data_IF_498616294623
#
_entry.id   IF_498616294623
#
_cell.length_a   1.000
_cell.length_b   1.000
_cell.length_c   1.000
_cell.angle_alpha   90.00
_cell.angle_beta   90.00
_cell.angle_gamma   90.00
#
_symmetry.space_group_name_H-M   'P 1'
#
loop_
_entity.id
_entity.type
_entity.pdbx_description
1 polymer ?
#
# COMPACT_ATOMS: atom_id res chain seq x y z
N UNK A 1 -21.71 6.61 11.52
CA UNK A 1 -20.90 5.82 12.74
C UNK A 1 -20.47 6.65 13.83
N UNK A 2 -19.96 7.45 13.36
CA UNK A 2 -19.61 8.86 14.37
C UNK A 2 -20.67 10.01 15.13
N UNK A 3 -21.70 9.71 14.15
CA UNK A 3 -22.90 10.49 15.01
C UNK A 3 -23.75 9.51 15.95
N UNK A 4 -23.96 8.10 15.58
CA UNK A 4 -24.13 6.84 16.64
C UNK A 4 -23.66 6.87 18.09
N UNK A 5 -22.17 7.04 18.30
CA UNK A 5 -21.52 7.22 19.31
C UNK A 5 -21.64 8.56 20.34
N UNK A 6 -21.68 9.27 19.11
CA UNK A 6 -21.75 11.13 20.00
C UNK A 6 -23.38 10.78 20.68
N UNK A 7 -24.23 9.83 20.10
CA UNK A 7 -25.90 9.72 20.94
C UNK A 7 -25.74 8.57 21.88
N UNK A 8 -24.95 8.35 22.52
CA UNK A 8 -24.37 7.40 23.14
C UNK A 8 -24.13 7.56 24.54
N UNK A 9 -23.54 8.61 24.67
CA UNK A 9 -22.97 9.28 25.75
C UNK A 9 -21.93 8.82 26.72
N UNK A 10 -21.11 8.10 25.56
CA UNK A 10 -19.94 7.19 26.28
C UNK A 10 -18.79 8.28 25.67
N UNK A 11 -17.68 8.75 26.51
CA UNK A 11 -16.87 9.33 26.19
C UNK A 11 -15.57 9.02 25.36
N UNK A 12 -15.73 9.27 24.17
CA UNK A 12 -14.71 8.47 23.05
C UNK A 12 -13.23 8.71 23.51
N UNK A 13 -12.12 8.85 23.96
CA UNK A 13 -10.99 8.96 24.17
C UNK A 13 -10.48 9.86 23.19
N UNK A 14 -10.17 11.10 23.48
CA UNK A 14 -9.33 12.02 22.55
C UNK A 14 -7.94 11.20 21.36
N UNK A 15 -7.78 10.25 21.85
CA UNK A 15 -6.35 9.41 21.48
C UNK A 15 -6.95 8.81 19.82
N UNK A 16 -8.27 7.71 20.22
CA UNK A 16 -8.93 7.32 19.64
C UNK A 16 -9.64 7.89 18.32
N UNK A 17 -9.98 9.31 18.78
CA UNK A 17 -10.47 10.37 17.73
C UNK A 17 -9.67 10.87 16.39
N UNK A 18 -8.58 11.54 17.45
CA UNK A 18 -7.50 11.72 16.39
C UNK A 18 -6.98 10.43 15.38
N UNK A 19 -6.61 9.09 16.52
CA UNK A 19 -6.17 8.50 15.53
C UNK A 19 -7.09 7.94 14.20
N UNK A 20 -8.52 8.25 14.33
CA UNK A 20 -9.66 7.69 13.49
C UNK A 20 -9.73 8.89 12.20
N UNK A 21 -8.97 10.16 12.73
CA UNK A 21 -9.24 11.49 12.13
C UNK A 21 -8.28 11.51 10.73
N UNK A 22 -6.92 11.62 11.25
CA UNK A 22 -5.44 11.05 10.56
C UNK A 22 -5.13 10.01 9.70
N UNK A 23 -5.88 8.91 10.23
CA UNK A 23 -6.13 7.75 9.43
C UNK A 23 -6.92 8.09 7.88
N UNK A 24 -8.13 8.31 8.15
CA UNK A 24 -8.87 8.86 7.04
C UNK A 24 -8.66 9.90 6.13
N UNK A 25 -8.07 11.20 7.26
CA UNK A 25 -7.13 12.47 6.07
C UNK A 25 -6.31 11.88 4.76
N UNK A 26 -5.05 11.06 5.86
CA UNK A 26 -4.27 10.18 5.46
C UNK A 26 -4.56 9.30 3.87
N UNK A 27 -6.22 8.70 3.96
CA UNK A 27 -6.40 7.92 2.85
C UNK A 27 -6.91 8.83 1.79
N UNK A 28 -7.59 9.81 2.38
CA UNK A 28 -8.37 10.40 1.57
C UNK A 28 -6.94 11.75 0.14
N UNK A 29 -5.96 11.66 0.78
CA UNK A 29 -5.12 12.72 0.21
C UNK A 29 -4.60 11.82 -0.61
N UNK A 30 -4.54 10.09 -0.98
CA UNK A 30 -4.01 9.44 -1.87
C UNK A 30 -5.38 9.92 -3.05
N UNK A 31 -6.61 10.11 -2.30
CA UNK A 31 -7.19 10.31 -3.78
C UNK A 31 -7.45 11.45 -4.60
N UNK A 32 -6.94 12.65 -3.79
CA UNK A 32 -6.62 13.66 -4.35
C UNK A 32 -5.30 14.18 -5.44
N UNK A 33 -4.07 13.22 -4.80
CA UNK A 33 -2.95 13.20 -5.57
C UNK A 33 -3.32 12.98 -6.89
N UNK A 34 -2.07 13.89 -7.63
CA UNK A 34 -2.11 13.43 -9.46
C UNK A 34 -0.92 12.75 -9.81
N UNK A 35 -0.72 11.61 -10.04
CA UNK A 35 0.08 10.61 -10.01
C UNK A 35 1.05 11.65 -10.92
N UNK A 36 2.89 11.82 -11.29
CA UNK A 36 3.40 12.02 -11.68
C UNK A 36 3.97 10.54 -12.47
N UNK A 37 4.71 10.72 -13.86
CA UNK A 37 5.20 9.83 -14.55
C UNK A 37 6.66 9.63 -14.08
N UNK A 38 7.20 8.66 -13.53
CA UNK A 38 8.27 8.39 -12.96
C UNK A 38 9.26 7.29 -14.00
N UNK A 39 10.36 7.81 -14.57
CA UNK A 39 11.27 7.23 -15.05
C UNK A 39 12.42 5.68 -15.01
N UNK A 40 12.37 6.10 -13.58
CA UNK A 40 13.05 5.08 -12.92
C UNK A 40 12.29 3.48 -12.69
N UNK A 41 13.09 2.78 -12.16
CA UNK A 41 12.29 1.05 -12.10
C UNK A 41 11.50 1.21 -11.06
N UNK A 42 10.29 0.56 -10.60
CA UNK A 42 9.41 0.67 -9.52
C UNK A 42 8.97 -0.89 -9.48
N UNK A 43 9.13 -1.68 -8.35
CA UNK A 43 8.70 -2.69 -8.03
C UNK A 43 7.15 -2.59 -7.33
N UNK A 44 6.35 -3.06 -7.55
CA UNK A 44 4.64 -3.38 -6.83
C UNK A 44 4.88 -4.95 -6.72
N UNK A 45 4.74 -4.87 -5.15
CA UNK A 45 4.45 -5.91 -4.23
C UNK A 45 2.47 -6.48 -4.33
N UNK A 46 2.49 -6.77 -4.98
CA UNK A 46 0.90 -6.99 -5.07
C UNK A 46 0.52 -8.32 -4.36
N UNK A 47 -0.43 -7.66 -2.76
CA UNK A 47 -1.10 -8.92 -2.48
C UNK A 47 -2.27 -9.19 -3.50
N UNK A 48 -2.93 -10.07 -3.16
CA UNK A 48 -4.07 -10.92 -4.20
C UNK A 48 -5.23 -10.02 -3.98
N UNK A 49 -5.80 -9.50 -2.97
CA UNK A 49 -6.90 -8.24 -2.45
C UNK A 49 -6.93 -7.08 -1.36
N UNK A 50 -7.55 -6.68 -1.10
CA UNK A 50 -7.85 -5.86 0.08
C UNK A 50 -8.41 -6.47 1.17
N UNK A 51 -8.45 -6.36 2.64
CA UNK A 51 -9.01 -6.62 3.60
C UNK A 51 -10.68 -5.92 3.35
N UNK A 52 -11.61 -6.84 3.93
CA UNK A 52 -12.88 -7.18 3.46
C UNK A 52 -13.25 -5.09 4.11
N UNK A 53 -12.57 -4.66 5.29
CA UNK A 53 -13.15 -3.42 6.14
C UNK A 53 -12.70 -2.20 4.87
N UNK A 54 -10.94 -2.63 4.17
CA UNK A 54 -11.03 -1.44 3.03
C UNK A 54 -11.69 -1.15 1.97
N UNK A 55 -12.20 -2.41 1.41
CA UNK A 55 -13.35 -2.46 0.80
C UNK A 55 -14.60 -1.94 1.10
N UNK A 56 -15.33 -1.88 2.35
CA UNK A 56 -16.40 -1.11 2.81
C UNK A 56 -16.57 0.09 2.77
N UNK A 57 -15.26 0.52 2.86
CA UNK A 57 -14.78 1.81 3.17
C UNK A 57 -14.79 2.63 1.94
N UNK A 58 -14.06 1.84 0.92
CA UNK A 58 -13.52 2.43 -0.35
C UNK A 58 -14.06 1.13 -1.59
N UNK A 59 -15.40 1.36 -2.19
CA UNK A 59 -15.58 0.15 -3.01
C UNK A 59 -14.29 0.16 -3.74
N UNK A 60 -13.78 0.97 -4.73
CA UNK A 60 -13.10 0.81 -5.69
C UNK A 60 -12.31 0.04 -5.58
N UNK A 61 -11.57 -0.48 -4.21
CA UNK A 61 -10.86 -1.37 -3.80
C UNK A 61 -11.08 -2.95 -3.85
N UNK A 62 -12.42 -3.26 -4.47
CA UNK A 62 -12.90 -4.19 -4.92
C UNK A 62 -12.23 -5.04 -5.68
N UNK A 63 -11.64 -3.75 -7.07
CA UNK A 63 -10.65 -3.79 -8.50
C UNK A 63 -9.65 -3.83 -8.33
N UNK A 64 -9.38 -4.80 -8.91
CA UNK A 64 -7.60 -4.50 -9.25
C UNK A 64 -7.05 -4.06 -10.24
N UNK A 65 -6.36 -3.76 -11.11
CA UNK A 65 -5.62 -3.63 -12.58
C UNK A 65 -4.37 -4.91 -11.87
N UNK A 66 -4.27 -5.12 -13.16
CA UNK A 66 -2.69 -6.37 -12.83
C UNK A 66 -1.86 -5.54 -12.71
N UNK A 67 -1.47 -4.36 -13.35
CA UNK A 67 -0.48 -3.34 -12.65
C UNK A 67 -0.28 -2.57 -11.44
N UNK A 68 -1.68 -2.67 -11.05
CA UNK A 68 -1.80 -1.35 -10.07
C UNK A 68 -2.06 -0.03 -10.40
N UNK A 69 -2.63 -0.56 -11.47
CA UNK A 69 -3.08 1.23 -12.03
C UNK A 69 -1.49 2.39 -11.94
N UNK A 70 -0.66 1.36 -12.10
CA UNK A 70 0.65 2.26 -12.43
C UNK A 70 1.45 2.19 -13.46
N UNK A 71 1.18 1.11 -14.73
CA UNK A 71 1.43 1.50 -15.77
C UNK A 71 1.21 2.28 -16.67
N UNK A 72 0.72 3.59 -16.70
CA UNK A 72 0.35 4.74 -16.91
C UNK A 72 1.38 5.73 -16.68
N UNK A 73 1.66 5.34 -15.51
CA UNK A 73 2.97 6.54 -14.63
C UNK A 73 4.34 5.88 -14.89
N UNK A 74 4.32 4.88 -14.95
CA UNK A 74 5.77 4.32 -14.76
C UNK A 74 5.83 3.03 -15.94
N UNK A 75 7.01 3.32 -16.90
CA UNK A 75 7.77 2.51 -18.04
C UNK A 75 8.07 1.22 -17.56
N UNK A 76 9.07 0.99 -16.59
CA UNK A 76 9.83 0.47 -15.92
C UNK A 76 9.01 -0.17 -14.40
N UNK A 77 8.00 -1.10 -14.63
CA UNK A 77 7.16 -1.61 -14.02
C UNK A 77 7.33 -2.79 -13.43
N UNK A 78 7.94 -3.53 -12.60
CA UNK A 78 7.59 -4.72 -12.16
C UNK A 78 6.60 -5.08 -10.62
N UNK A 79 5.53 -5.79 -11.46
CA UNK A 79 4.56 -6.12 -10.19
C UNK A 79 5.60 -7.75 -9.92
N UNK A 80 5.44 -7.64 -8.30
CA UNK A 80 5.92 -9.48 -7.98
C UNK A 80 4.46 -9.72 -7.01
N UNK A 81 3.77 -10.86 -7.17
CA UNK A 81 2.58 -11.39 -6.54
C UNK A 81 3.28 -11.58 -5.59
N UNK A 82 2.90 -11.33 -4.69
CA UNK A 82 3.01 -11.99 -2.75
C UNK A 82 1.97 -12.56 -2.24
N UNK A 83 0.75 -12.68 -2.46
CA UNK A 83 -0.26 -13.11 -2.30
C UNK A 83 -1.20 -12.74 -0.86
N UNK A 84 -2.28 -13.21 -0.42
CA UNK A 84 -2.74 -12.94 0.50
C UNK A 84 -3.70 -11.62 0.65
N UNK A 85 -3.66 -11.19 1.83
CA UNK A 85 -4.57 -9.69 2.25
C UNK A 85 -3.47 -8.80 1.61
N UNK A 86 -4.29 -7.28 2.08
CA UNK A 86 -3.33 -6.19 1.96
C UNK A 86 -2.88 -5.94 2.91
N UNK A 87 -3.60 -5.84 3.78
CA UNK A 87 -2.75 -6.14 6.00
C UNK A 87 -1.81 -6.97 5.94
N UNK A 88 -1.84 -8.50 5.69
CA UNK A 88 -0.70 -8.88 5.73
C UNK A 88 0.74 -8.91 4.84
N UNK A 89 1.02 -8.04 4.12
CA UNK A 89 2.01 -7.91 3.36
C UNK A 89 3.12 -7.84 4.30
N UNK A 90 3.14 -6.90 5.46
CA UNK A 90 3.95 -6.29 6.23
C UNK A 90 4.17 -7.02 7.27
N UNK A 91 3.44 -8.62 7.60
CA UNK A 91 3.88 -9.91 8.13
C UNK A 91 4.39 -10.60 7.72
N UNK A 92 5.00 -11.59 8.52
CA UNK A 92 5.16 -12.97 8.34
C UNK A 92 4.13 -13.64 8.14
N UNK A 93 4.06 -14.52 6.79
CA UNK A 93 5.33 -14.88 6.41
C UNK A 93 5.20 -14.73 5.04
N UNK A 94 4.68 -13.56 4.66
CA UNK A 94 4.62 -12.85 3.62
C UNK A 94 5.69 -12.07 3.78
N UNK A 95 6.18 -11.09 4.51
CA UNK A 95 6.87 -10.16 4.36
C UNK A 95 8.53 -10.72 4.09
N UNK A 96 8.37 -11.99 4.17
CA UNK A 96 9.78 -13.01 4.06
C UNK A 96 9.86 -12.91 2.27
N UNK A 97 8.71 -13.10 1.39
CA UNK A 97 8.89 -12.66 0.17
C UNK A 97 9.24 -11.83 -0.52
N UNK A 98 8.91 -10.82 0.13
CA UNK A 98 9.56 -9.18 -0.05
C UNK A 98 10.55 -8.94 0.18
N UNK A 99 11.21 -9.59 1.25
CA UNK A 99 12.52 -9.36 1.95
C UNK A 99 13.60 -10.20 0.98
N UNK A 100 13.36 -11.43 0.29
CA UNK A 100 14.17 -12.02 -0.28
C UNK A 100 13.95 -11.43 -1.78
N UNK A 101 13.33 -11.01 -2.30
CA UNK A 101 13.02 -10.50 -3.83
C UNK A 101 13.75 -9.28 -4.06
N UNK A 102 13.37 -7.91 -2.57
CA UNK A 102 14.57 -6.76 -2.36
C UNK A 102 15.65 -7.07 -2.67
N UNK A 103 16.32 -8.22 -1.27
CA UNK A 103 17.32 -8.41 -1.20
C UNK A 103 18.38 -8.85 -2.76
N UNK A 104 17.78 -9.43 -3.40
CA UNK A 104 18.18 -9.69 -4.35
C UNK A 104 18.17 -8.44 -5.35
N UNK A 105 17.36 -7.66 -5.56
CA UNK A 105 17.47 -6.43 -5.82
C UNK A 105 18.80 -5.84 -5.70
N UNK A 106 18.92 -5.41 -4.04
CA UNK A 106 19.90 -4.54 -3.53
C UNK A 106 21.08 -5.33 -3.86
N UNK A 107 21.62 -6.65 -3.96
CA UNK A 107 22.73 -7.28 -4.53
C UNK A 107 22.72 -6.99 -5.88
N UNK A 108 22.17 -7.09 -6.49
CA UNK A 108 22.24 -6.56 -8.23
C UNK A 108 22.93 -5.11 -8.46
N UNK A 109 22.29 -4.16 -7.62
CA UNK A 109 22.66 -2.58 -7.46
C UNK A 109 23.97 -2.29 -7.14
N UNK A 110 24.37 -3.23 -5.91
CA UNK A 110 25.96 -2.86 -5.49
C UNK A 110 26.85 -3.53 -5.86
N UNK A 111 26.60 -4.58 -6.67
CA UNK A 111 27.54 -5.36 -7.61
C UNK A 111 27.79 -4.37 -8.81
N UNK A 112 26.78 -4.21 -9.42
CA UNK A 112 26.97 -3.28 -10.71
C UNK A 112 27.28 -1.41 -10.26
N UNK A 113 27.32 -1.34 -9.08
CA UNK A 113 28.17 -0.30 -8.63
C UNK A 113 29.63 -0.55 -8.57
N UNK A 114 29.55 -1.45 -7.57
CA UNK A 114 31.36 -1.63 -7.37
C UNK A 114 32.00 -2.12 -8.94
N UNK A 115 31.18 -2.00 -9.93
CA UNK A 115 32.40 -2.36 -11.21
C UNK A 115 32.56 -0.97 -12.00
N UNK A 116 31.50 0.09 -11.56
CA UNK A 116 31.65 1.32 -11.95
C UNK A 116 32.64 1.97 -10.96
N UNK A 117 33.39 1.66 -10.54
CA UNK A 117 34.17 2.36 -9.36
C UNK A 117 35.35 1.58 -9.69
#
# INVERSE_FOLDING_TARGET
MLEAVKASGVQIPGGIIEHQRTSYLDQRAIDTSTPVKFDGHMTLYMADRYHDDAITFEPAYATRQPDGGWGEFVSDLEVVPVGGEHIQVIDEPIIAKVGAHMSQALRTINAQQAQQA
#
